data_IF_870749011058
#
_entry.id   IF_870749011058
#
_cell.length_a   1.000
_cell.length_b   1.000
_cell.length_c   1.000
_cell.angle_alpha   90.00
_cell.angle_beta   90.00
_cell.angle_gamma   90.00
#
_symmetry.space_group_name_H-M   'P 1'
#
loop_
_entity.id
_entity.type
_entity.pdbx_description
1 polymer ?
#
# COMPACT_ATOMS: atom_id res chain seq x y z
N UNK A 1 -31.71 -9.43 66.27
CA UNK A 1 -30.58 -9.69 65.69
C UNK A 1 -30.55 -9.12 64.09
N UNK A 2 -30.68 -7.97 63.87
CA UNK A 2 -30.51 -7.64 62.32
C UNK A 2 -29.76 -8.47 61.62
N UNK A 3 -30.22 -8.76 60.44
CA UNK A 3 -29.62 -9.23 59.48
C UNK A 3 -28.81 -8.22 58.86
N UNK A 4 -27.40 -8.77 58.22
CA UNK A 4 -26.84 -7.42 57.37
C UNK A 4 -27.10 -7.51 56.31
N UNK A 5 -27.61 -7.11 55.70
CA UNK A 5 -28.11 -6.24 54.02
C UNK A 5 -26.80 -5.26 53.51
N UNK A 6 -26.26 -5.94 53.30
CA UNK A 6 -25.00 -4.95 53.22
C UNK A 6 -23.88 -5.53 52.13
N UNK A 7 -24.03 -6.55 51.58
CA UNK A 7 -22.89 -6.80 50.36
C UNK A 7 -23.98 -6.81 48.78
N UNK A 8 -24.97 -7.33 48.78
CA UNK A 8 -25.36 -7.61 47.72
C UNK A 8 -25.96 -5.92 47.01
N UNK A 9 -26.92 -5.60 47.59
CA UNK A 9 -27.44 -4.32 47.06
C UNK A 9 -26.24 -3.46 46.46
N UNK A 10 -25.21 -3.02 47.48
CA UNK A 10 -24.23 -1.77 47.11
C UNK A 10 -23.84 -2.44 45.99
N UNK A 11 -23.35 -3.76 45.39
CA UNK A 11 -23.09 -3.99 44.33
C UNK A 11 -24.03 -4.09 42.96
N UNK A 12 -25.15 -4.15 43.23
CA UNK A 12 -26.02 -3.56 41.99
C UNK A 12 -26.22 -2.35 41.94
N UNK A 13 -26.13 -1.78 42.61
CA UNK A 13 -26.10 0.02 42.73
C UNK A 13 -24.93 0.32 42.21
N UNK A 14 -24.05 -0.02 42.44
CA UNK A 14 -22.58 0.35 41.78
C UNK A 14 -22.81 -0.26 40.07
N UNK A 15 -23.07 -1.58 39.61
CA UNK A 15 -23.43 -2.08 38.49
C UNK A 15 -24.47 -1.05 37.88
N UNK A 16 -25.08 -0.77 38.11
CA UNK A 16 -26.42 0.38 38.10
C UNK A 16 -26.27 1.42 36.90
N UNK A 17 -25.02 2.18 38.00
CA UNK A 17 -24.35 3.40 37.81
C UNK A 17 -23.28 2.91 36.86
N UNK A 18 -22.73 2.12 37.02
CA UNK A 18 -21.35 1.87 35.55
C UNK A 18 -21.78 1.45 34.43
N UNK A 19 -23.29 1.24 34.40
CA UNK A 19 -23.63 0.79 33.09
C UNK A 19 -23.67 2.26 31.84
N UNK A 20 -24.01 2.89 32.46
CA UNK A 20 -24.02 4.46 32.00
C UNK A 20 -22.49 4.59 30.81
N UNK A 21 -21.19 3.94 31.69
CA UNK A 21 -20.31 4.35 31.06
C UNK A 21 -19.46 2.79 30.52
N UNK A 22 -20.28 1.53 30.81
CA UNK A 22 -20.21 0.59 30.19
C UNK A 22 -20.61 0.52 28.73
N UNK A 23 -21.65 1.01 28.86
CA UNK A 23 -22.49 0.87 27.27
C UNK A 23 -21.71 1.98 26.37
N UNK A 24 -21.50 3.09 26.38
CA UNK A 24 -20.67 3.94 25.81
C UNK A 24 -19.06 3.45 25.19
N UNK A 25 -18.91 2.63 25.69
CA UNK A 25 -17.48 2.08 26.06
C UNK A 25 -17.68 0.50 24.72
N UNK A 26 -18.85 0.09 25.22
CA UNK A 26 -18.96 -1.13 24.15
C UNK A 26 -19.08 -0.20 22.62
N UNK A 27 -20.40 0.68 22.66
CA UNK A 27 -20.20 1.58 21.51
C UNK A 27 -19.13 1.93 20.35
N UNK A 28 -18.20 2.52 21.55
CA UNK A 28 -16.88 3.02 20.86
C UNK A 28 -15.88 1.60 20.75
N UNK A 29 -16.21 0.77 21.20
CA UNK A 29 -15.34 -0.49 20.52
C UNK A 29 -15.89 -1.21 19.16
N UNK A 30 -17.09 -1.02 19.16
CA UNK A 30 -17.59 -1.49 18.02
C UNK A 30 -17.39 -0.38 16.83
N UNK A 31 -17.73 0.69 16.97
CA UNK A 31 -17.19 1.82 16.44
C UNK A 31 -15.80 1.45 15.54
N UNK A 32 -15.27 1.58 16.22
CA UNK A 32 -13.57 1.25 16.43
C UNK A 32 -13.17 0.03 15.79
N UNK A 33 -13.60 -1.61 15.77
CA UNK A 33 -14.00 -2.15 15.38
C UNK A 33 -14.28 -2.63 13.90
N UNK A 34 -15.50 -2.08 14.01
CA UNK A 34 -16.05 -1.70 12.44
C UNK A 34 -15.05 -0.60 11.63
N UNK A 35 -14.88 0.26 11.82
CA UNK A 35 -13.85 0.93 11.14
C UNK A 35 -12.83 0.72 11.01
N UNK A 36 -11.51 0.34 11.85
CA UNK A 36 -10.28 0.14 12.06
C UNK A 36 -10.34 -1.33 10.84
N UNK A 37 -9.40 -0.92 10.01
CA UNK A 37 -8.52 -1.56 8.97
C UNK A 37 -7.43 -2.22 9.44
N UNK A 38 -7.73 -3.06 10.02
CA UNK A 38 -6.62 -4.29 10.41
C UNK A 38 -5.64 -4.24 9.26
N UNK A 39 -3.87 -4.19 9.23
CA UNK A 39 -3.34 -4.16 8.18
C UNK A 39 -3.24 -6.00 7.39
N UNK A 40 -3.53 -5.64 5.67
CA UNK A 40 -4.20 -6.73 5.41
C UNK A 40 -2.58 -7.04 4.95
N UNK A 41 -2.37 -8.59 4.61
CA UNK A 41 -1.45 -9.60 4.41
C UNK A 41 -1.50 -9.47 2.27
N UNK A 42 -0.74 -8.97 1.81
CA UNK A 42 -0.40 -9.02 0.44
C UNK A 42 0.50 -9.81 0.57
N UNK A 43 0.15 -11.12 -0.58
CA UNK A 43 0.44 -12.10 -1.33
C UNK A 43 0.38 -12.28 -2.67
N UNK A 44 0.75 -11.59 -3.55
CA UNK A 44 -0.04 -11.53 -4.94
C UNK A 44 0.96 -11.23 -6.14
N UNK A 45 0.65 -12.12 -7.39
CA UNK A 45 1.54 -12.27 -8.08
C UNK A 45 0.57 -12.24 -9.72
N UNK A 46 1.20 -10.94 -10.43
CA UNK A 46 0.68 -10.52 -11.09
C UNK A 46 1.30 -10.20 -12.85
N UNK A 47 0.75 -10.51 -13.98
CA UNK A 47 1.32 -10.61 -14.80
C UNK A 47 0.95 -8.55 -14.93
N UNK A 48 1.83 -8.09 -15.98
CA UNK A 48 2.23 -7.06 -16.41
C UNK A 48 2.87 -6.14 -17.40
N UNK A 49 2.34 -5.27 -17.76
CA UNK A 49 2.92 -4.80 -19.34
C UNK A 49 3.90 -3.24 -18.88
N UNK A 50 4.89 -3.03 -19.63
CA UNK A 50 5.83 -2.24 -19.78
C UNK A 50 5.44 -1.47 -20.94
N UNK A 51 5.42 -0.39 -20.98
CA UNK A 51 5.45 0.58 -22.42
C UNK A 51 5.78 1.73 -22.48
N UNK A 52 6.26 2.54 -23.57
CA UNK A 52 6.66 4.33 -23.22
C UNK A 52 5.06 5.10 -23.55
N UNK A 53 4.91 5.78 -23.44
CA UNK A 53 3.67 6.67 -23.49
C UNK A 53 3.90 7.14 -24.98
N UNK A 54 2.66 6.65 -25.52
CA UNK A 54 2.65 7.47 -27.77
C UNK A 54 3.16 6.01 -28.06
N UNK A 55 3.91 4.87 -27.87
CA UNK A 55 4.38 4.12 -28.39
C UNK A 55 3.87 3.03 -27.67
N UNK A 56 3.05 2.40 -27.97
CA UNK A 56 2.54 1.22 -27.76
C UNK A 56 3.02 0.13 -28.65
N UNK A 57 4.13 0.33 -29.16
CA UNK A 57 4.71 -1.25 -30.09
C UNK A 57 6.05 -1.03 -29.14
N UNK A 58 6.29 -0.91 -28.45
CA UNK A 58 7.58 -0.77 -26.82
C UNK A 58 6.75 -1.45 -25.87
N UNK A 59 5.64 -2.47 -26.42
CA UNK A 59 5.08 -2.96 -25.17
C UNK A 59 5.74 -4.54 -24.49
N UNK A 60 6.19 -4.76 -23.30
CA UNK A 60 7.03 -5.80 -23.15
C UNK A 60 6.25 -6.47 -21.84
N UNK A 61 6.11 -7.85 -21.97
CA UNK A 61 5.60 -8.51 -21.15
C UNK A 61 6.78 -8.70 -19.40
N UNK A 62 5.94 -8.63 -18.57
CA UNK A 62 6.87 -8.89 -17.31
C UNK A 62 6.03 -9.56 -16.44
N UNK A 63 6.06 -9.63 -15.01
CA UNK A 63 5.50 -10.06 -13.60
C UNK A 63 6.07 -9.26 -12.85
N UNK A 64 4.93 -8.77 -11.80
CA UNK A 64 4.83 -7.99 -10.51
C UNK A 64 4.92 -9.09 -9.16
N UNK A 65 5.61 -9.36 -8.18
CA UNK A 65 5.46 -9.74 -7.29
C UNK A 65 5.26 -9.44 -5.84
N UNK A 66 4.27 -9.20 -5.27
CA UNK A 66 4.05 -7.96 -4.25
C UNK A 66 4.07 -9.30 -2.88
N UNK A 67 4.95 -9.22 -2.30
CA UNK A 67 4.38 -10.06 -0.34
C UNK A 67 5.12 -8.43 0.88
N UNK A 68 3.86 -8.28 1.62
CA UNK A 68 3.76 -7.66 2.39
C UNK A 68 2.66 -7.07 3.55
N UNK A 69 2.79 -6.47 3.85
CA UNK A 69 1.29 -5.43 4.22
C UNK A 69 0.88 -4.68 4.28
N UNK A 70 -0.10 -4.01 3.77
CA UNK A 70 -1.03 -3.02 3.64
C UNK A 70 -1.35 -2.41 4.65
N UNK A 71 -1.27 -1.07 5.12
CA UNK A 71 -1.66 -0.42 6.51
C UNK A 71 -2.63 0.82 6.09
N UNK A 72 -3.70 0.88 6.54
CA UNK A 72 -4.64 1.58 7.12
C UNK A 72 -5.34 2.15 7.96
N UNK A 73 -4.37 3.06 8.68
CA UNK A 73 -4.51 4.18 9.38
C UNK A 73 -5.90 4.98 9.44
N UNK A 74 -6.23 5.66 10.46
CA UNK A 74 -7.95 5.98 10.43
C UNK A 74 -7.74 7.64 10.36
N UNK A 75 -6.42 7.96 10.57
CA UNK A 75 -5.77 9.65 10.44
C UNK A 75 -4.63 9.77 9.52
N UNK A 76 -3.99 8.67 8.67
CA UNK A 76 -2.79 8.91 7.98
C UNK A 76 -2.96 8.12 6.81
N UNK A 77 -2.19 8.68 6.09
CA UNK A 77 -2.10 7.94 4.53
C UNK A 77 -1.74 6.28 4.72
N UNK A 78 -2.29 6.00 3.69
CA UNK A 78 -2.03 4.33 4.06
C UNK A 78 -0.52 4.15 3.51
N UNK A 79 -0.06 3.06 3.90
CA UNK A 79 1.56 2.93 3.57
C UNK A 79 2.06 1.35 3.21
N UNK A 80 2.66 0.88 2.42
CA UNK A 80 3.05 -0.80 2.30
C UNK A 80 3.96 -1.08 2.67
N UNK A 81 4.43 -1.67 3.14
CA UNK A 81 5.57 -2.89 3.65
C UNK A 81 6.05 -4.03 3.59
N UNK A 82 6.78 -4.15 2.85
CA UNK A 82 7.00 -5.32 1.99
C UNK A 82 7.87 -5.58 0.73
N UNK A 83 7.66 -6.08 -0.10
CA UNK A 83 8.71 -6.26 -1.55
C UNK A 83 7.85 -6.15 -2.63
N UNK A 84 8.34 -5.32 -3.34
CA UNK A 84 7.62 -5.47 -4.74
C UNK A 84 8.80 -5.80 -5.97
N UNK A 85 8.83 -7.08 -6.04
CA UNK A 85 9.78 -7.54 -6.97
C UNK A 85 8.57 -7.50 -8.57
N UNK A 86 9.82 -6.98 -9.34
CA UNK A 86 9.73 -7.04 -10.68
C UNK A 86 10.54 -7.80 -11.90
N UNK A 87 10.14 -8.74 -12.58
CA UNK A 87 11.00 -9.85 -13.34
C UNK A 87 12.21 -9.07 -14.45
N UNK A 88 11.99 -7.54 -14.70
CA UNK A 88 12.43 -7.05 -15.60
C UNK A 88 13.92 -6.35 -15.03
N UNK A 89 13.08 -6.38 -13.54
CA UNK A 89 14.67 -5.66 -12.71
C UNK A 89 14.86 -6.31 -11.82
N UNK A 90 16.28 -6.94 -11.87
CA UNK A 90 16.89 -8.12 -10.64
C UNK A 90 16.78 -7.72 -9.60
N UNK A 91 17.16 -5.95 -9.24
CA UNK A 91 17.43 -5.71 -8.28
C UNK A 91 16.74 -5.52 -7.05
N UNK A 92 15.26 -5.66 -7.56
CA UNK A 92 13.96 -5.43 -6.73
C UNK A 92 13.42 -6.87 -6.24
N UNK A 93 14.12 -7.93 -7.06
CA UNK A 93 13.93 -9.18 -6.24
C UNK A 93 15.14 -9.58 -5.42
N UNK A 94 16.30 -9.12 -5.79
CA UNK A 94 17.56 -9.34 -5.14
C UNK A 94 17.36 -9.18 -3.37
N UNK A 95 18.13 -9.95 -2.71
CA UNK A 95 18.05 -10.27 -1.23
C UNK A 95 18.91 -9.29 -0.85
N UNK A 96 20.31 -8.76 -1.82
CA UNK A 96 20.63 -7.19 -0.78
C UNK A 96 20.26 -6.22 -1.41
N UNK A 97 19.05 -5.92 -1.59
CA UNK A 97 18.33 -4.60 -1.93
C UNK A 97 17.16 -4.89 -0.94
N UNK A 98 17.14 -3.69 0.11
CA UNK A 98 15.61 -3.35 1.07
C UNK A 98 14.92 -2.68 0.35
N UNK A 99 13.75 -3.02 0.23
CA UNK A 99 12.41 -1.48 -0.04
C UNK A 99 11.98 -0.61 0.63
N UNK A 100 12.07 0.53 0.48
CA UNK A 100 11.84 1.66 1.69
C UNK A 100 10.06 1.42 1.35
N UNK A 101 9.46 1.75 2.98
CA UNK A 101 8.14 1.93 3.00
C UNK A 101 7.14 2.51 1.75
N UNK A 102 6.47 2.38 1.56
CA UNK A 102 5.86 2.76 0.34
C UNK A 102 4.38 3.70 1.21
N UNK A 103 4.55 5.06 1.29
CA UNK A 103 3.70 5.93 1.87
C UNK A 103 2.98 6.25 0.45
N UNK A 104 1.28 6.02 0.35
CA UNK A 104 0.61 6.55 -0.58
C UNK A 104 -0.61 7.73 -0.15
N UNK A 105 0.47 9.35 -0.46
CA UNK A 105 0.40 10.26 -0.22
C UNK A 105 -1.25 10.26 -0.64
N UNK A 106 -2.57 10.99 0.02
CA UNK A 106 -3.77 10.85 -0.75
C UNK A 106 -3.52 12.53 -1.71
N UNK A 107 -2.79 13.37 -1.07
CA UNK A 107 -2.83 14.73 -1.17
C UNK A 107 -1.78 15.19 -2.31
N UNK A 108 -0.99 14.35 -2.88
CA UNK A 108 -0.25 13.83 -4.06
C UNK A 108 -0.61 12.94 -5.16
N UNK A 109 -1.13 13.82 -6.32
CA UNK A 109 -1.72 12.80 -7.25
C UNK A 109 -2.78 11.71 -6.92
N UNK A 110 -3.45 12.01 -5.67
CA UNK A 110 -4.54 10.85 -5.03
C UNK A 110 -3.81 9.31 -4.99
N UNK A 111 -2.75 9.68 -3.88
CA UNK A 111 -1.96 8.41 -3.82
C UNK A 111 -0.76 7.81 -3.95
N UNK A 112 -0.40 9.05 -4.52
CA UNK A 112 1.11 8.89 -5.30
C UNK A 112 2.06 8.03 -4.29
N UNK A 113 3.17 7.33 -4.26
CA UNK A 113 3.65 6.88 -3.71
C UNK A 113 5.81 6.21 -4.41
N UNK A 114 6.30 6.47 -3.42
CA UNK A 114 7.63 6.36 -4.14
C UNK A 114 8.47 5.05 -3.99
N UNK A 115 8.96 4.79 -5.22
CA UNK A 115 9.20 2.82 -4.93
C UNK A 115 10.86 3.01 -5.14
N UNK A 116 11.11 2.89 -4.26
CA UNK A 116 13.08 2.73 -4.00
C UNK A 116 13.30 2.25 -3.19
N UNK A 117 14.74 1.38 -3.81
CA UNK A 117 15.66 0.51 -2.82
C UNK A 117 16.57 0.61 -2.31
N UNK A 118 17.05 0.35 -1.01
CA UNK A 118 18.45 0.44 -0.29
C UNK A 118 19.21 -0.39 -0.63
N UNK A 119 20.76 -0.23 -1.13
CA UNK A 119 21.53 -1.64 -0.32
C UNK A 119 22.96 -1.11 -0.31
N UNK A 120 24.20 -1.77 -0.04
CA UNK A 120 25.15 -1.46 1.16
C UNK A 120 26.01 -2.40 -0.47
N UNK A 121 26.17 -1.64 -0.83
CA UNK A 121 27.77 -1.47 -1.69
C UNK A 121 29.05 -0.75 -1.60
N UNK A 122 30.01 -1.79 -1.08
CA UNK A 122 31.34 -1.60 -1.20
C UNK A 122 31.56 -0.28 0.20
N UNK A 123 30.38 -0.79 1.14
CA UNK A 123 30.06 -0.23 2.52
C UNK A 123 29.51 1.25 2.33
N UNK A 124 29.27 1.62 1.43
CA UNK A 124 28.37 2.94 1.14
C UNK A 124 26.64 2.39 0.79
N UNK A 125 26.22 2.84 1.85
CA UNK A 125 24.83 2.93 1.26
C UNK A 125 24.46 3.41 -0.04
N UNK A 126 23.62 3.29 -0.96
CA UNK A 126 23.46 3.30 -2.53
C UNK A 126 22.03 3.12 -2.20
N UNK A 127 21.13 3.95 -2.77
CA UNK A 127 20.03 4.29 -2.93
C UNK A 127 19.06 4.11 -4.64
N UNK A 128 18.61 3.25 -4.71
CA UNK A 128 17.92 3.08 -6.00
C UNK A 128 16.35 3.08 -6.29
N UNK A 129 16.18 4.78 -6.59
CA UNK A 129 14.65 4.72 -6.91
C UNK A 129 14.22 3.72 -8.62
N UNK A 130 13.53 3.25 -8.65
CA UNK A 130 12.62 3.08 -9.26
C UNK A 130 11.53 3.62 -10.17
N UNK A 131 11.10 4.49 -9.70
CA UNK A 131 9.88 4.73 -9.90
C UNK A 131 9.02 5.61 -8.76
N UNK A 132 7.63 6.36 -9.49
CA UNK A 132 6.47 6.06 -8.53
C UNK A 132 5.60 5.05 -8.58
N UNK A 133 4.91 4.88 -7.82
CA UNK A 133 3.91 3.54 -7.41
C UNK A 133 2.33 4.57 -7.43
N UNK A 134 1.14 4.14 -7.84
CA UNK A 134 0.05 4.11 -7.33
C UNK A 134 -0.71 2.68 -7.23
N UNK A 135 -1.35 2.90 -6.59
CA UNK A 135 -2.28 1.45 -6.13
C UNK A 135 -3.89 1.45 -6.14
N UNK A 136 -4.88 0.32 -6.32
CA UNK A 136 -6.08 0.53 -6.60
C UNK A 136 -6.80 -0.35 -5.82
N UNK A 137 -8.06 -1.03 -5.13
CA UNK A 137 -8.52 -2.31 -4.61
C UNK A 137 -7.13 -3.48 -3.31
N UNK A 138 -6.65 -2.19 -2.64
CA UNK A 138 -5.60 -2.76 -2.07
C UNK A 138 -4.59 -3.55 -2.30
N UNK A 139 -3.66 -2.94 -3.43
CA UNK A 139 -2.93 -3.52 -4.29
C UNK A 139 -3.17 -4.47 -5.15
N UNK A 140 -4.80 -4.51 -6.00
CA UNK A 140 -5.17 -5.35 -6.97
C UNK A 140 -4.85 -4.71 -7.93
N UNK A 141 -4.55 -3.22 -8.20
CA UNK A 141 -4.19 -2.63 -9.95
C UNK A 141 -3.23 -1.89 -9.04
N UNK A 142 -2.13 -1.69 -10.06
CA UNK A 142 -1.01 -0.96 -9.44
C UNK A 142 -0.38 -0.19 -11.06
N UNK A 143 -0.27 0.92 -10.91
CA UNK A 143 0.90 1.41 -11.91
C UNK A 143 1.98 1.71 -11.38
N UNK A 144 2.63 1.70 -12.40
CA UNK A 144 4.11 2.84 -12.12
C UNK A 144 4.42 3.47 -13.15
N UNK A 145 4.97 4.41 -12.69
CA UNK A 145 5.49 5.29 -13.59
C UNK A 145 7.36 5.30 -13.34
N UNK A 146 8.15 4.51 -14.36
CA UNK A 146 9.06 4.26 -14.14
C UNK A 146 10.56 5.21 -14.55
N UNK A 147 11.70 5.47 -13.63
CA UNK A 147 12.77 6.47 -14.58
C UNK A 147 13.13 5.56 -14.83
N UNK A 148 14.00 6.59 -15.90
CA UNK A 148 14.68 5.93 -17.15
C UNK A 148 15.76 6.85 -17.44
N UNK A 149 16.76 6.58 -17.63
CA UNK A 149 17.47 5.39 -17.04
C UNK A 149 17.43 4.79 -15.84
N UNK A 150 17.41 3.28 -15.93
CA UNK A 150 16.88 2.54 -14.98
C UNK A 150 18.66 2.21 -14.10
N UNK A 151 18.99 2.44 -13.05
CA UNK A 151 20.52 2.23 -12.72
C UNK A 151 21.33 3.58 -13.05
N UNK A 152 20.77 4.62 -13.36
CA UNK A 152 21.91 5.70 -14.07
C UNK A 152 21.63 6.62 -12.59
N UNK A 153 22.89 7.61 -12.53
CA UNK A 153 23.09 8.92 -11.49
C UNK A 153 21.96 10.07 -11.93
N UNK A 154 21.42 10.17 -13.05
CA UNK A 154 20.64 10.74 -13.91
C UNK A 154 19.34 10.51 -14.14
N UNK A 155 18.21 10.41 -13.65
CA UNK A 155 17.13 9.66 -14.10
C UNK A 155 15.82 10.21 -15.03
N UNK A 156 15.45 10.27 -15.87
CA UNK A 156 13.96 11.31 -16.33
C UNK A 156 12.87 10.01 -16.33
N UNK A 157 11.75 10.72 -16.00
CA UNK A 157 10.49 10.23 -15.62
C UNK A 157 9.83 10.26 -16.81
N UNK A 158 10.21 10.24 -17.98
CA UNK A 158 9.92 9.91 -19.38
C UNK A 158 9.14 9.08 -20.12
N UNK A 159 8.20 8.81 -19.77
CA UNK A 159 7.19 8.11 -20.73
C UNK A 159 7.43 6.82 -19.99
N UNK A 160 7.90 5.87 -19.26
CA UNK A 160 7.61 4.30 -19.04
C UNK A 160 7.26 4.11 -18.34
N UNK A 161 5.70 3.31 -18.38
CA UNK A 161 4.52 3.08 -17.15
C UNK A 161 4.64 1.46 -17.48
N UNK A 162 4.41 1.33 -16.47
CA UNK A 162 4.52 -0.44 -15.79
C UNK A 162 2.72 -0.39 -15.32
N UNK A 163 1.72 -1.19 -15.54
CA UNK A 163 0.73 -1.26 -15.47
C UNK A 163 0.43 -2.53 -15.04
N UNK A 164 -0.19 -3.41 -13.66
CA UNK A 164 -0.54 -4.85 -13.69
C UNK A 164 -2.00 -4.17 -12.75
N UNK A 165 -2.97 -5.52 -13.53
CA UNK A 165 -2.16 -6.49 -13.80
C UNK A 165 -2.99 -6.63 -15.08
N UNK A 166 -1.97 -6.75 -16.36
CA UNK A 166 -2.28 -7.02 -17.58
C UNK A 166 -1.81 -7.74 -18.29
N UNK A 167 -2.30 -8.10 -19.41
CA UNK A 167 -1.55 -9.32 -20.61
C UNK A 167 -1.48 -8.63 -21.32
N UNK A 168 -2.33 -8.03 -21.80
CA UNK A 168 -1.83 -7.24 -23.05
C UNK A 168 -2.05 -6.01 -22.80
N UNK A 169 -1.39 -4.97 -24.22
CA UNK A 169 -1.44 -3.13 -23.86
C UNK A 169 -2.53 -2.76 -23.80
N UNK A 170 -4.00 -3.26 -24.74
CA UNK A 170 -5.26 -3.13 -24.74
C UNK A 170 -5.92 -2.86 -22.93
N UNK A 171 -5.26 -3.60 -22.45
CA UNK A 171 -5.56 -3.88 -21.17
C UNK A 171 -5.13 -3.00 -19.88
N UNK A 172 -3.55 -3.09 -20.42
CA UNK A 172 -2.82 -1.94 -19.94
C UNK A 172 -3.36 -0.67 -19.88
N UNK A 173 -3.69 -0.11 -21.29
CA UNK A 173 -4.17 1.16 -21.61
C UNK A 173 -5.59 1.65 -21.10
N UNK A 174 -5.90 0.67 -20.58
CA UNK A 174 -7.67 0.56 -20.18
C UNK A 174 -7.60 0.53 -18.34
N UNK A 175 -6.56 0.06 -18.39
CA UNK A 175 -6.48 0.31 -16.59
C UNK A 175 -5.76 1.45 -16.29
N UNK A 176 -4.58 2.00 -17.20
CA UNK A 176 -4.01 3.09 -17.20
C UNK A 176 -5.28 4.43 -17.42
N UNK A 177 -6.29 4.51 -17.95
CA UNK A 177 -7.07 5.23 -18.43
C UNK A 177 -8.09 5.34 -16.58
N UNK A 178 -8.53 4.33 -16.54
CA UNK A 178 -9.00 4.15 -14.88
C UNK A 178 -8.09 4.56 -13.97
N UNK A 179 -6.92 4.52 -13.94
CA UNK A 179 -6.21 5.42 -12.89
C UNK A 179 -5.91 7.01 -13.07
N UNK A 180 -6.11 7.11 -14.28
CA UNK A 180 -6.33 9.04 -14.93
C UNK A 180 -7.70 9.03 -14.30
N UNK A 181 -8.62 8.82 -14.20
CA UNK A 181 -9.99 9.47 -14.19
C UNK A 181 -10.02 9.42 -12.30
N UNK A 182 -9.52 8.55 -12.12
CA UNK A 182 -9.12 8.71 -10.72
C UNK A 182 -7.90 9.51 -10.03
N UNK A 183 -8.05 10.79 -11.23
CA UNK A 183 -6.66 11.49 -10.88
C UNK A 183 -5.25 11.05 -10.22
N UNK A 184 -4.78 10.09 -11.03
CA UNK A 184 -3.79 9.29 -10.57
C UNK A 184 -2.92 9.62 -11.38
N UNK A 185 -1.93 10.04 -11.92
CA UNK A 185 -1.53 11.02 -12.71
C UNK A 185 0.30 10.52 -12.98
#
# INVERSE_FOLDING_TARGET
MPIKETGLSRVLSIAKDSLWIVIPLIIAAAIFGYKYHFPKRIAADYPAVEYRTGDPSSAEQTNIHVNGKLYRPLFRDPYFKGRIAIDKYEFTGSADYSMFTIMFTSDIQNGWGLLSFSTYLNHMPSIESLGTIWQHGDMKELKVNIFDPVGADKKESKDLMLIAPATTIDEALTLERSFADRGQK
#
